data_IF_637489109189
#
_entry.id   IF_637489109189
#
_cell.length_a   1.000
_cell.length_b   1.000
_cell.length_c   1.000
_cell.angle_alpha   90.00
_cell.angle_beta   90.00
_cell.angle_gamma   90.00
#
_symmetry.space_group_name_H-M   'P 1'
#
loop_
_entity.id
_entity.type
_entity.pdbx_description
1 polymer ?
#
# COMPACT_ATOMS: atom_id res chain seq x y z
N UNK A 1 -2.35 23.07 -11.14
CA UNK A 1 -1.79 22.94 -10.03
C UNK A 1 -1.17 21.34 -9.85
N UNK A 2 -0.50 20.70 -9.10
CA UNK A 2 0.17 19.29 -9.26
C UNK A 2 -0.58 18.95 -7.67
N UNK A 3 -0.74 17.40 -7.52
CA UNK A 3 -1.57 17.22 -6.25
C UNK A 3 -0.01 16.55 -5.79
N UNK A 4 -0.38 16.79 -4.11
CA UNK A 4 0.40 16.29 -3.15
C UNK A 4 1.43 14.17 -3.98
N UNK A 5 0.80 14.04 -4.14
CA UNK A 5 0.82 12.37 -4.30
C UNK A 5 1.77 12.10 -5.59
N UNK A 6 1.64 13.14 -6.68
CA UNK A 6 1.98 13.24 -7.80
C UNK A 6 3.73 13.55 -7.38
N UNK A 7 3.63 14.86 -6.81
CA UNK A 7 4.88 15.38 -6.23
C UNK A 7 5.79 14.46 -5.57
N UNK A 8 5.28 13.63 -4.52
CA UNK A 8 5.85 12.56 -4.16
C UNK A 8 6.49 11.38 -4.29
N UNK A 9 5.28 11.27 -5.57
CA UNK A 9 6.04 10.13 -6.37
C UNK A 9 6.94 10.54 -7.56
N UNK A 10 7.20 11.97 -8.13
CA UNK A 10 8.40 12.20 -8.87
C UNK A 10 9.67 12.42 -7.28
N UNK A 11 9.26 12.83 -6.35
CA UNK A 11 10.64 12.81 -5.38
C UNK A 11 10.86 11.98 -5.24
N UNK A 12 10.21 10.36 -4.98
CA UNK A 12 11.16 8.95 -4.85
C UNK A 12 11.80 8.91 -6.37
N UNK A 13 10.85 9.18 -7.65
CA UNK A 13 12.29 8.70 -8.39
C UNK A 13 13.30 9.37 -8.92
N UNK A 14 13.59 10.68 -8.50
CA UNK A 14 14.58 11.46 -8.62
C UNK A 14 15.66 11.06 -7.31
N UNK A 15 15.00 10.84 -6.20
CA UNK A 15 15.90 10.04 -5.32
C UNK A 15 16.52 8.76 -5.51
N UNK A 16 15.77 7.75 -6.39
CA UNK A 16 16.51 6.34 -6.79
C UNK A 16 17.38 7.13 -8.01
N UNK A 17 17.03 7.42 -8.94
CA UNK A 17 18.06 7.55 -9.91
C UNK A 17 19.37 8.44 -9.25
N UNK A 18 19.59 9.24 -7.86
CA UNK A 18 20.62 9.24 -7.20
C UNK A 18 21.15 8.60 -6.49
N UNK A 19 20.99 7.50 -6.60
CA UNK A 19 21.69 6.32 -6.34
C UNK A 19 22.79 5.80 -6.34
N UNK A 20 23.05 6.37 -7.55
CA UNK A 20 24.81 6.26 -8.07
C UNK A 20 25.64 7.36 -7.72
N UNK A 21 24.57 8.48 -6.97
CA UNK A 21 25.84 9.71 -6.16
C UNK A 21 26.00 8.99 -4.66
N UNK A 22 25.19 8.27 -4.17
CA UNK A 22 25.17 8.11 -2.67
C UNK A 22 23.96 6.71 -2.42
N UNK A 23 24.23 5.72 -1.58
CA UNK A 23 23.20 4.27 -1.36
C UNK A 23 22.60 5.19 -0.63
N UNK A 24 22.51 5.93 -0.18
CA UNK A 24 21.07 6.30 0.99
C UNK A 24 20.25 6.96 -0.02
N UNK A 25 20.75 7.66 -0.68
CA UNK A 25 19.37 8.17 -1.90
C UNK A 25 18.31 6.67 -2.14
N UNK A 26 18.71 5.49 -2.20
CA UNK A 26 17.51 4.40 -2.18
C UNK A 26 16.73 4.22 -1.21
N UNK A 27 17.19 4.74 -0.04
CA UNK A 27 16.60 4.66 1.15
C UNK A 27 15.64 5.46 1.67
N UNK A 28 16.18 6.87 0.86
CA UNK A 28 14.94 7.74 1.01
C UNK A 28 13.94 7.77 -0.39
N UNK A 29 13.87 7.37 -1.27
CA UNK A 29 13.53 7.28 -2.37
C UNK A 29 12.61 5.93 -1.74
N UNK A 30 12.80 4.81 -1.26
CA UNK A 30 11.94 4.11 -0.50
C UNK A 30 10.89 4.70 0.24
N UNK A 31 11.78 5.56 1.79
CA UNK A 31 10.86 5.74 2.51
C UNK A 31 9.79 6.95 1.61
N UNK A 32 9.88 7.51 0.85
CA UNK A 32 9.40 8.64 0.37
C UNK A 32 8.27 7.62 -0.61
N UNK A 33 8.16 7.18 -1.42
CA UNK A 33 7.39 6.18 -1.57
C UNK A 33 6.53 5.24 -0.85
N UNK A 34 6.99 4.77 0.04
CA UNK A 34 6.11 4.29 1.06
C UNK A 34 5.21 5.12 2.38
N UNK A 35 5.87 5.99 2.30
CA UNK A 35 5.16 7.24 3.17
C UNK A 35 3.91 7.44 2.25
N UNK A 36 4.43 7.68 0.83
CA UNK A 36 2.97 8.49 -0.09
C UNK A 36 1.70 7.49 0.09
N UNK A 37 2.65 5.75 -0.25
CA UNK A 37 1.14 5.39 0.10
C UNK A 37 0.63 5.04 1.19
N UNK A 38 1.19 5.27 2.50
CA UNK A 38 0.46 5.18 3.51
C UNK A 38 -0.60 6.42 3.74
N UNK A 39 0.07 7.83 3.37
CA UNK A 39 -1.25 8.60 2.80
C UNK A 39 -2.58 8.59 2.49
N UNK A 40 -2.44 7.75 1.05
CA UNK A 40 -3.30 7.43 0.39
C UNK A 40 -4.48 5.91 0.30
N UNK A 41 -3.61 4.80 1.77
CA UNK A 41 -4.21 3.82 1.96
C UNK A 41 -4.91 4.27 3.33
N UNK A 42 -5.65 3.45 3.70
CA UNK A 42 -6.15 3.22 5.24
C UNK A 42 -5.15 2.75 5.95
N UNK A 43 -5.31 2.79 7.33
CA UNK A 43 -4.53 2.26 8.57
C UNK A 43 -5.07 0.87 9.17
N UNK A 44 -6.61 0.97 9.09
CA UNK A 44 -6.63 -0.20 9.50
C UNK A 44 -6.80 -1.71 8.47
N UNK A 45 -6.28 -2.77 8.81
CA UNK A 45 -6.38 -4.04 7.67
C UNK A 45 -7.89 -4.62 7.91
N UNK A 46 -8.48 -4.70 8.94
CA UNK A 46 -9.72 -5.23 8.51
C UNK A 46 -10.62 -4.06 7.90
N UNK A 47 -10.72 -2.87 7.80
CA UNK A 47 -11.32 -1.63 6.95
C UNK A 47 -10.82 -2.09 5.47
N UNK A 48 -9.31 -1.97 5.08
CA UNK A 48 -9.01 -2.55 4.13
C UNK A 48 -9.97 -3.64 3.84
N UNK A 49 -10.11 -4.61 3.90
CA UNK A 49 -10.47 -6.27 3.84
C UNK A 49 -12.02 -6.15 3.77
N UNK A 50 -12.77 -5.40 4.38
CA UNK A 50 -14.05 -5.03 4.23
C UNK A 50 -14.44 -4.61 3.06
N UNK A 51 -13.44 -3.11 2.79
CA UNK A 51 -13.72 -2.69 1.45
C UNK A 51 -13.76 -3.62 0.06
N UNK A 52 -12.49 -4.25 0.60
CA UNK A 52 -12.14 -5.58 -1.05
C UNK A 52 -13.55 -6.84 -0.76
N UNK A 53 -14.29 -7.08 0.64
CA UNK A 53 -15.27 -8.27 0.22
C UNK A 53 -16.05 -7.10 -0.20
N UNK A 54 -16.28 -5.84 0.06
CA UNK A 54 -17.68 -5.11 -0.33
C UNK A 54 -17.71 -4.58 -1.60
N UNK A 55 -16.64 -4.83 -2.41
CA UNK A 55 -16.06 -4.35 -4.03
C UNK A 55 -17.36 -4.75 -4.89
N UNK A 56 -17.37 -3.69 -5.72
CA UNK A 56 -18.87 -3.89 -6.68
C UNK A 56 -17.70 -3.56 -8.19
N UNK A 57 -18.51 -4.61 -9.04
CA UNK A 57 -17.53 -4.02 -10.84
C UNK A 57 -18.26 -2.86 -10.82
N UNK A 58 -17.32 -1.58 -11.56
CA UNK A 58 -17.61 -0.71 -11.73
C UNK A 58 -18.38 -0.54 -12.65
N UNK A 59 -18.00 -1.11 -14.04
CA UNK A 59 -18.95 -1.08 -15.11
C UNK A 59 -20.07 -1.86 -15.08
N UNK A 60 -20.80 -2.66 -14.05
CA UNK A 60 -22.09 -3.32 -14.30
C UNK A 60 -22.74 -3.43 -12.92
N UNK A 61 -22.19 -2.82 -11.60
CA UNK A 61 -22.77 -2.47 -10.27
C UNK A 61 -22.40 -4.55 -10.02
N UNK A 62 -21.95 -5.36 -10.28
CA UNK A 62 -22.38 -6.15 -9.81
C UNK A 62 -21.30 -6.98 -8.18
N UNK A 63 -21.85 -7.68 -7.48
CA UNK A 63 -21.17 -7.62 -6.58
C UNK A 63 -19.96 -8.26 -7.06
N UNK A 64 -18.49 -8.13 -6.86
CA UNK A 64 -17.41 -8.57 -7.15
C UNK A 64 -16.22 -8.71 -6.21
N UNK A 65 -16.59 -9.20 -4.98
CA UNK A 65 -15.48 -9.50 -4.11
C UNK A 65 -14.08 -9.91 -4.12
N UNK A 66 -13.57 -9.19 -3.71
CA UNK A 66 -11.36 -9.44 -4.04
C UNK A 66 -11.31 -10.44 -3.10
N UNK A 67 -11.53 -11.02 -1.91
CA UNK A 67 -11.54 -11.61 -0.70
C UNK A 67 -12.84 -12.56 -0.85
N UNK A 68 -12.60 -13.81 -0.66
CA UNK A 68 -13.51 -15.55 -0.42
C UNK A 68 -14.49 -14.77 1.09
N UNK A 69 -15.53 -15.07 1.27
CA UNK A 69 -16.15 -14.73 2.22
C UNK A 69 -15.75 -15.92 3.69
N UNK A 70 -15.30 -16.94 3.25
CA UNK A 70 -14.62 -17.50 4.39
C UNK A 70 -13.75 -16.99 5.24
N UNK A 71 -12.67 -16.12 4.40
CA UNK A 71 -11.42 -15.67 4.66
C UNK A 71 -11.74 -14.10 5.39
N UNK A 72 -13.23 -13.54 4.94
CA UNK A 72 -13.70 -12.39 5.39
C UNK A 72 -14.15 -12.86 6.61
N UNK A 73 -14.95 -13.64 7.21
CA UNK A 73 -15.79 -13.94 8.02
C UNK A 73 -14.62 -13.88 9.66
N UNK A 74 -13.81 -15.28 9.11
CA UNK A 74 -12.09 -15.39 10.21
C UNK A 74 -11.53 -13.99 10.41
N UNK A 75 -11.24 -12.97 9.57
CA UNK A 75 -10.61 -12.03 9.56
C UNK A 75 -11.61 -10.83 10.40
N UNK A 76 -12.55 -11.26 10.21
CA UNK A 76 -13.82 -10.12 10.98
C UNK A 76 -13.98 -11.03 12.26
N UNK A 77 -14.07 -11.82 12.70
CA UNK A 77 -14.76 -12.61 14.10
C UNK A 77 -13.17 -12.07 14.70
N UNK A 78 -11.57 -12.13 14.09
CA UNK A 78 -10.72 -11.61 15.20
C UNK A 78 -10.32 -10.25 14.72
N UNK A 79 -11.07 -9.12 14.47
CA UNK A 79 -10.71 -7.82 14.04
C UNK A 79 -9.86 -7.59 14.80
N UNK A 80 -10.25 -7.05 16.03
CA UNK A 80 -9.48 -6.23 17.10
C UNK A 80 -7.74 -6.59 17.33
N UNK A 81 -7.70 -8.47 17.20
CA UNK A 81 -6.84 -9.01 16.92
C UNK A 81 -5.69 -8.66 15.85
N UNK A 82 -6.12 -8.85 14.36
CA UNK A 82 -5.01 -8.42 13.57
C UNK A 82 -4.73 -7.36 13.28
N UNK A 83 -5.82 -6.22 13.27
CA UNK A 83 -5.65 -4.95 13.64
C UNK A 83 -4.13 -4.56 15.05
N UNK A 84 -4.07 -5.39 15.57
CA UNK A 84 -3.28 -4.67 16.51
C UNK A 84 -1.87 -5.51 16.52
N UNK A 85 -1.94 -6.60 15.95
CA UNK A 85 -0.73 -7.08 15.53
C UNK A 85 -0.51 -6.92 13.47
N UNK A 86 -0.55 -5.92 13.25
CA UNK A 86 0.35 -5.33 12.05
C UNK A 86 0.69 -4.16 12.50
N UNK A 87 2.22 -4.43 12.03
CA UNK A 87 3.35 -3.06 12.12
C UNK A 87 3.85 -2.71 10.85
N UNK A 88 3.37 -1.40 10.79
CA UNK A 88 3.71 -0.33 9.43
C UNK A 88 5.01 0.01 9.76
N UNK A 89 5.61 -0.20 10.22
CA UNK A 89 6.90 0.30 10.44
C UNK A 89 7.62 -0.45 9.49
N UNK A 90 7.36 -1.68 9.10
CA UNK A 90 7.92 -3.20 8.48
C UNK A 90 8.00 -2.33 7.23
N UNK A 91 7.17 -1.71 6.35
CA UNK A 91 7.04 -1.40 5.21
C UNK A 91 8.05 -0.78 4.97
N UNK A 92 8.51 0.62 5.35
CA UNK A 92 9.88 1.07 5.32
C UNK A 92 11.89 0.14 5.36
N UNK A 93 11.03 -1.23 5.33
CA UNK A 93 12.16 -2.41 5.16
C UNK A 93 12.69 -2.35 3.85
N UNK A 94 11.29 -2.48 2.99
CA UNK A 94 11.65 -2.56 1.83
C UNK A 94 12.45 -1.75 0.97
N UNK A 95 13.56 -1.96 -0.48
CA UNK A 95 14.18 -0.84 -1.05
C UNK A 95 12.65 -0.56 -2.05
N UNK A 96 13.21 0.96 -2.99
CA UNK A 96 12.57 1.21 -3.69
C UNK A 96 11.87 0.23 -5.01
N UNK A 97 12.57 -0.02 -5.62
CA UNK A 97 12.69 -1.17 -6.95
C UNK A 97 11.91 -2.30 -6.08
N UNK A 98 12.18 -3.42 -4.90
CA UNK A 98 11.00 -4.08 -4.75
C UNK A 98 9.57 -3.56 -4.18
N UNK A 99 9.65 -2.38 -3.56
CA UNK A 99 8.64 -1.59 -3.31
C UNK A 99 7.67 -1.65 -4.74
N UNK A 100 7.93 -1.03 -5.74
CA UNK A 100 7.61 -0.52 -6.66
C UNK A 100 7.06 -1.70 -7.51
N UNK A 101 8.20 -2.99 -7.36
CA UNK A 101 7.41 -4.59 -7.89
C UNK A 101 6.13 -4.60 -6.96
N UNK A 102 5.76 -4.88 -6.11
CA UNK A 102 4.88 -4.79 -5.33
C UNK A 102 3.65 -4.20 -5.37
N UNK A 103 3.82 -2.97 -5.72
CA UNK A 103 3.05 -1.78 -5.87
C UNK A 103 2.26 -2.05 -7.56
N UNK A 104 3.10 -2.44 -8.12
CA UNK A 104 2.57 -2.84 -9.30
C UNK A 104 1.47 -4.36 -9.85
N UNK A 105 1.82 -5.33 -8.80
CA UNK A 105 1.50 -6.61 -9.49
C UNK A 105 1.03 -7.18 -8.27
N UNK A 106 1.12 -6.78 -6.58
CA UNK A 106 0.82 -7.52 -6.10
C UNK A 106 -0.01 -7.00 -4.81
N UNK A 107 -0.22 -5.43 -5.07
CA UNK A 107 -0.96 -4.87 -4.24
C UNK A 107 -2.20 -4.80 -4.56
N UNK A 108 -3.54 -4.90 -4.06
CA UNK A 108 -4.77 -5.09 -4.46
C UNK A 108 -5.45 -3.92 -4.48
#
# INVERSE_FOLDING_TARGET
GVSTSELDELAAETAAALTSTHPDYAILAARIATSNLHKNTLKSFTETVKLMFEHTNPKNGDPAPLVSENVYKVIMENAERFDNEMRYDRDFDYDYFGFKTLERSYLL
#
